data_IF_925762452293
#
_entry.id   IF_925762452293
#
_cell.length_a   1.000
_cell.length_b   1.000
_cell.length_c   1.000
_cell.angle_alpha   90.00
_cell.angle_beta   90.00
_cell.angle_gamma   90.00
#
_symmetry.space_group_name_H-M   'P 1'
#
loop_
_entity.id
_entity.type
_entity.pdbx_description
1 polymer ?
#
# COMPACT_ATOMS: atom_id res chain seq x y z
N UNK A 1 58.00 -8.84 -16.66
CA UNK A 1 55.83 -8.73 -17.01
C UNK A 1 55.35 -9.06 -15.47
N UNK A 2 54.79 -7.80 -14.87
CA UNK A 2 53.92 -7.49 -13.40
C UNK A 2 52.99 -7.37 -14.12
N UNK A 3 51.71 -8.31 -13.94
CA UNK A 3 50.31 -7.90 -14.05
C UNK A 3 49.60 -7.75 -12.37
N UNK A 4 49.10 -6.32 -12.64
CA UNK A 4 48.66 -6.13 -11.65
C UNK A 4 47.00 -6.62 -11.99
N UNK A 5 46.96 -7.75 -10.81
CA UNK A 5 45.33 -8.09 -10.60
C UNK A 5 44.45 -6.94 -9.83
N UNK A 6 43.85 -6.09 -10.63
CA UNK A 6 42.56 -5.20 -9.59
C UNK A 6 41.17 -5.95 -9.44
N UNK A 7 41.46 -6.35 -8.13
CA UNK A 7 39.97 -6.81 -7.94
C UNK A 7 39.37 -5.99 -7.60
N UNK A 8 38.13 -5.88 -8.99
CA UNK A 8 36.96 -5.13 -8.09
C UNK A 8 35.91 -5.93 -7.55
N UNK A 9 35.78 -5.49 -5.67
CA UNK A 9 34.70 -6.02 -5.08
C UNK A 9 33.94 -5.43 -5.61
N UNK A 10 32.77 -6.12 -6.09
CA UNK A 10 31.70 -5.70 -6.38
C UNK A 10 30.65 -5.44 -5.00
N UNK A 11 30.83 -4.63 -4.00
CA UNK A 11 30.08 -4.79 -2.63
C UNK A 11 28.40 -4.59 -3.15
N UNK A 12 28.15 -5.24 -3.11
CA UNK A 12 26.82 -5.63 -3.05
C UNK A 12 26.01 -5.63 -2.12
N UNK A 13 25.81 -3.83 -1.45
CA UNK A 13 25.19 -4.40 -0.85
C UNK A 13 23.58 -4.22 -0.81
N UNK A 14 23.16 -5.29 -0.62
CA UNK A 14 21.85 -5.07 -0.10
C UNK A 14 21.18 -3.97 0.16
N UNK A 15 20.43 -3.31 -0.71
CA UNK A 15 19.76 -2.11 -0.22
C UNK A 15 18.54 -2.63 0.93
N UNK A 16 19.20 -2.01 1.91
CA UNK A 16 18.63 -2.53 3.26
C UNK A 16 17.40 -1.53 3.02
N UNK A 17 15.79 -1.75 2.76
CA UNK A 17 14.80 -1.03 2.82
C UNK A 17 15.21 -0.06 4.56
N UNK A 18 14.81 0.82 4.60
CA UNK A 18 14.98 2.11 4.92
C UNK A 18 13.39 1.87 5.76
N UNK A 19 13.43 1.89 7.37
CA UNK A 19 12.14 1.63 8.14
C UNK A 19 11.51 2.95 8.30
N UNK A 20 10.36 3.25 8.29
CA UNK A 20 9.82 4.29 8.11
C UNK A 20 9.45 4.35 9.90
N UNK A 21 9.55 3.34 10.53
CA UNK A 21 9.29 3.69 12.35
C UNK A 21 9.70 5.13 12.78
N UNK A 22 8.45 5.69 13.48
CA UNK A 22 8.84 7.17 14.22
C UNK A 22 9.35 8.20 13.05
N UNK A 23 9.26 7.58 12.26
CA UNK A 23 9.35 8.75 10.62
C UNK A 23 7.78 9.68 10.58
N UNK A 24 7.53 11.21 10.85
CA UNK A 24 6.69 11.63 11.40
C UNK A 24 5.97 12.94 10.58
N UNK A 25 6.94 12.63 9.66
CA UNK A 25 7.25 14.27 8.66
C UNK A 25 6.67 13.00 7.14
N UNK A 26 5.16 13.58 6.80
CA UNK A 26 4.80 13.49 5.69
C UNK A 26 5.35 13.73 4.42
N UNK A 27 6.55 14.74 4.44
CA UNK A 27 6.74 14.82 3.16
C UNK A 27 8.66 14.20 2.84
N UNK A 28 8.86 13.98 4.30
CA UNK A 28 10.22 12.61 4.19
C UNK A 28 9.49 11.20 3.56
N UNK A 29 8.26 10.48 3.98
CA UNK A 29 7.57 9.77 3.16
C UNK A 29 7.30 9.26 2.08
N UNK A 30 6.69 10.86 1.46
CA UNK A 30 6.00 10.87 0.53
C UNK A 30 7.29 10.96 -0.20
N UNK A 31 8.44 11.86 0.04
CA UNK A 31 9.84 11.77 -1.29
C UNK A 31 10.35 10.20 -1.07
N UNK A 32 10.10 10.19 0.05
CA UNK A 32 11.03 8.38 -0.44
C UNK A 32 10.32 7.51 -1.19
N UNK A 33 8.58 7.30 -0.70
CA UNK A 33 8.25 6.09 -1.56
C UNK A 33 7.97 6.58 -2.82
N UNK A 34 8.07 7.80 -3.33
CA UNK A 34 7.61 8.69 -4.84
C UNK A 34 8.79 8.35 -5.42
N UNK A 35 10.33 7.81 -4.85
CA UNK A 35 11.64 8.49 -5.14
C UNK A 35 11.94 9.03 -6.48
N UNK A 36 11.67 10.51 -5.22
CA UNK A 36 11.76 12.07 -6.28
C UNK A 36 11.65 12.04 -7.77
N UNK A 37 10.47 11.32 -8.39
CA UNK A 37 10.81 11.23 -9.91
C UNK A 37 9.02 12.15 -10.10
N UNK A 38 9.57 12.88 -10.98
CA UNK A 38 7.87 13.75 -11.17
C UNK A 38 6.88 13.10 -11.85
N UNK A 39 7.42 11.73 -12.27
CA UNK A 39 5.83 11.01 -12.75
C UNK A 39 5.17 9.83 -11.50
N UNK A 40 5.80 9.79 -10.84
CA UNK A 40 5.30 9.16 -9.29
C UNK A 40 6.23 7.75 -9.37
N UNK A 41 6.53 6.88 -8.55
CA UNK A 41 7.07 5.96 -8.59
C UNK A 41 5.89 4.68 -8.55
N UNK A 42 6.34 3.50 -9.46
CA UNK A 42 5.63 2.48 -9.43
C UNK A 42 5.81 1.53 -8.86
N UNK A 43 4.73 0.86 -8.18
CA UNK A 43 4.95 0.21 -7.40
C UNK A 43 3.68 -1.31 -8.23
N UNK A 44 4.65 -2.48 -7.64
CA UNK A 44 3.76 -3.71 -7.97
C UNK A 44 2.78 -4.26 -7.03
N UNK A 45 1.67 -4.15 -7.05
CA UNK A 45 0.20 -4.68 -5.80
C UNK A 45 0.16 -6.02 -6.42
N UNK A 46 0.12 -6.58 -5.00
CA UNK A 46 0.11 -8.03 -4.94
C UNK A 46 -0.70 -8.44 -3.48
N UNK A 47 -2.58 -9.19 -3.74
CA UNK A 47 -3.01 -8.92 -2.31
C UNK A 47 -4.32 -9.20 -2.92
N UNK A 48 -5.45 -9.09 -2.51
CA UNK A 48 -6.53 -9.57 -2.72
C UNK A 48 -7.59 -8.58 -2.96
N UNK A 49 -8.91 -8.96 -3.25
CA UNK A 49 -10.02 -8.45 -3.66
C UNK A 49 -11.30 -9.19 -2.98
N UNK A 50 -11.88 -8.63 -2.00
CA UNK A 50 -13.14 -9.07 -1.43
C UNK A 50 -14.33 -8.19 -1.68
N UNK A 51 -15.17 -8.82 -2.32
CA UNK A 51 -16.72 -8.41 -2.30
C UNK A 51 -17.89 -9.20 -1.22
N UNK A 52 -18.30 -8.25 -0.62
CA UNK A 52 -19.45 -8.33 0.32
C UNK A 52 -20.94 -8.18 -0.37
N UNK A 53 -21.80 -8.46 0.17
CA UNK A 53 -23.21 -7.77 -0.17
C UNK A 53 -24.66 -9.09 0.57
N UNK A 54 -25.11 -8.63 1.54
CA UNK A 54 -26.14 -9.42 2.13
C UNK A 54 -25.78 -10.53 2.49
N UNK A 55 -24.38 -10.85 3.57
CA UNK A 55 -23.92 -12.16 3.92
C UNK A 55 -23.38 -13.04 3.00
N UNK A 56 -23.63 -12.34 1.71
CA UNK A 56 -22.60 -13.53 0.40
C UNK A 56 -21.60 -12.50 0.17
N UNK A 57 -20.58 -13.30 -0.76
CA UNK A 57 -19.14 -12.71 -0.80
C UNK A 57 -18.42 -13.61 -1.53
N UNK A 58 -17.26 -13.16 -2.38
CA UNK A 58 -16.51 -13.64 -3.03
C UNK A 58 -15.02 -12.85 -2.61
N UNK A 59 -13.87 -13.73 -2.45
CA UNK A 59 -12.52 -13.32 -2.03
C UNK A 59 -11.84 -13.75 -3.11
N UNK A 60 -11.00 -12.84 -4.58
CA UNK A 60 -10.22 -13.14 -5.79
C UNK A 60 -8.99 -12.58 -5.21
N UNK A 61 -7.80 -13.04 -5.67
CA UNK A 61 -6.13 -12.58 -5.90
C UNK A 61 -6.68 -11.41 -7.08
N UNK A 62 -5.68 -10.35 -5.95
CA UNK A 62 -4.97 -9.05 -6.94
C UNK A 62 -3.83 -9.22 -7.15
N UNK A 63 -3.60 -8.66 -8.57
CA UNK A 63 -2.27 -7.90 -9.18
C UNK A 63 -2.84 -6.87 -9.87
N UNK A 64 -1.92 -5.52 -9.41
CA UNK A 64 -1.90 -4.32 -10.18
C UNK A 64 -0.59 -3.75 -9.75
N UNK A 65 -1.05 -2.64 -10.26
CA UNK A 65 -0.27 -1.38 -10.16
C UNK A 65 -0.39 -0.07 -9.75
N UNK A 66 0.34 0.33 -8.79
CA UNK A 66 0.06 1.47 -8.14
C UNK A 66 1.08 2.69 -8.53
N UNK A 67 0.90 3.70 -8.83
CA UNK A 67 1.19 4.88 -8.75
C UNK A 67 1.37 5.81 -7.93
N UNK A 68 2.27 6.69 -7.48
CA UNK A 68 2.52 7.43 -6.30
C UNK A 68 3.32 8.07 -6.03
N UNK A 69 2.49 9.59 -6.28
CA UNK A 69 3.77 10.50 -6.40
C UNK A 69 4.29 11.50 -5.24
N UNK A 70 4.77 12.11 -5.84
CA UNK A 70 5.81 13.15 -4.68
C UNK A 70 4.73 13.93 -3.51
N UNK A 71 3.50 14.42 -4.29
CA UNK A 71 2.72 15.55 -4.07
C UNK A 71 1.44 14.02 -3.01
N UNK A 72 1.35 12.70 -3.02
CA UNK A 72 0.47 12.13 -2.32
C UNK A 72 -0.54 11.66 -3.17
N UNK A 73 -0.20 11.76 -4.62
CA UNK A 73 -1.21 11.50 -5.55
C UNK A 73 -1.00 10.05 -5.57
N UNK A 74 -1.84 9.18 -5.14
CA UNK A 74 -2.06 7.93 -5.67
C UNK A 74 -3.21 7.41 -6.82
N UNK A 75 -3.23 6.18 -7.64
CA UNK A 75 -3.41 5.65 -8.42
C UNK A 75 -3.42 4.09 -8.71
N UNK A 76 -4.86 3.29 -8.89
CA UNK A 76 -4.61 1.98 -8.75
C UNK A 76 -4.59 1.68 -10.45
N UNK A 77 -3.93 0.37 -10.61
CA UNK A 77 -4.31 0.06 -12.42
C UNK A 77 -4.53 -1.15 -11.75
N UNK A 78 -5.61 -2.12 -12.50
CA UNK A 78 -5.67 -3.40 -12.39
C UNK A 78 -6.49 -3.86 -13.46
N UNK A 79 -5.98 -5.02 -14.17
CA UNK A 79 -6.77 -5.76 -15.13
C UNK A 79 -6.31 -4.35 -16.45
N UNK A 80 -5.76 -3.85 -17.02
CA UNK A 80 -5.39 -2.64 -17.73
C UNK A 80 -6.48 -1.54 -17.23
N UNK A 81 -7.40 -1.65 -16.46
CA UNK A 81 -8.99 -0.61 -16.09
C UNK A 81 -7.80 0.37 -14.68
N UNK A 82 -7.45 1.90 -15.36
CA UNK A 82 -7.03 2.45 -14.24
C UNK A 82 -8.10 3.26 -13.16
N UNK A 83 -8.37 3.48 -12.01
CA UNK A 83 -8.79 4.09 -10.87
C UNK A 83 -8.58 5.26 -11.02
N UNK A 84 -9.61 6.18 -10.78
CA UNK A 84 -9.39 7.30 -10.18
C UNK A 84 -8.42 7.46 -9.40
N UNK A 85 -7.69 8.73 -9.53
CA UNK A 85 -6.51 9.74 -8.82
C UNK A 85 -6.44 10.09 -7.09
N UNK A 86 -5.98 10.23 -6.23
CA UNK A 86 -6.53 10.33 -4.59
C UNK A 86 -5.39 10.74 -4.44
N UNK A 87 -5.99 12.11 -3.48
CA UNK A 87 -4.65 12.81 -2.82
C UNK A 87 -4.88 12.12 -1.24
N UNK A 88 -3.80 11.51 -0.73
CA UNK A 88 -3.68 10.83 0.31
C UNK A 88 -2.93 11.59 1.52
N UNK A 89 -3.23 12.33 3.00
CA UNK A 89 -3.16 13.34 4.13
C UNK A 89 -2.72 11.92 4.93
N UNK A 90 -2.14 12.72 5.82
CA UNK A 90 -1.58 11.90 6.85
C UNK A 90 -2.85 11.50 8.10
N UNK A 91 -2.78 10.57 8.33
CA UNK A 91 -3.58 9.76 9.29
C UNK A 91 -2.84 8.86 10.58
N UNK A 92 -3.47 9.85 11.60
CA UNK A 92 -3.05 8.87 12.38
C UNK A 92 -3.59 7.99 12.88
N UNK A 93 -3.32 6.66 13.09
CA UNK A 93 -3.44 5.34 14.03
C UNK A 93 -5.11 4.90 12.97
N UNK A 94 -5.33 4.63 12.13
CA UNK A 94 -6.65 4.16 11.40
C UNK A 94 -6.50 2.69 11.11
N UNK A 95 -5.92 1.86 11.64
CA UNK A 95 -5.52 0.85 11.98
C UNK A 95 -4.46 -0.08 12.69
N UNK A 96 -4.95 -0.44 13.62
CA UNK A 96 -3.89 -0.69 14.29
C UNK A 96 -3.01 -2.60 14.28
N UNK A 97 -2.48 -3.21 14.76
CA UNK A 97 -1.89 -4.38 14.78
C UNK A 97 -3.30 -5.55 14.68
N UNK A 98 -3.89 -5.46 15.58
CA UNK A 98 -4.88 -5.88 15.64
C UNK A 98 -6.29 -5.76 14.38
N UNK A 99 -5.92 -4.44 14.29
CA UNK A 99 -7.03 -4.34 12.63
C UNK A 99 -6.64 -4.70 11.51
N UNK A 100 -5.49 -4.58 11.27
CA UNK A 100 -5.10 -5.61 9.94
C UNK A 100 -4.80 -6.45 10.20
N UNK A 101 -4.46 -7.89 11.14
CA UNK A 101 -4.65 -9.08 11.36
C UNK A 101 -5.71 -9.43 10.90
N UNK A 102 -7.22 -8.59 11.55
CA UNK A 102 -8.27 -9.22 10.93
C UNK A 102 -8.32 -8.92 9.40
N UNK A 103 -8.21 -7.67 8.84
CA UNK A 103 -8.52 -7.64 7.92
C UNK A 103 -7.42 -8.80 6.78
N UNK A 104 -6.24 -9.09 7.12
CA UNK A 104 -5.57 -9.87 6.57
C UNK A 104 -5.89 -11.15 6.53
N UNK A 105 -6.67 -11.93 7.75
CA UNK A 105 -7.65 -12.81 7.60
C UNK A 105 -8.90 -12.77 7.17
N UNK A 106 -9.36 -12.03 7.00
CA UNK A 106 -10.78 -11.42 5.69
C UNK A 106 -11.00 -11.83 4.96
N UNK A 107 -9.19 -11.03 4.32
CA UNK A 107 -9.19 -10.86 3.06
C UNK A 107 -8.59 -11.99 2.22
N UNK A 108 -7.97 -13.17 3.33
CA UNK A 108 -6.83 -14.33 3.26
C UNK A 108 -5.58 -13.67 2.63
N UNK A 109 -4.83 -12.81 3.06
CA UNK A 109 -3.92 -12.12 2.96
C UNK A 109 -2.96 -12.15 3.88
N UNK A 110 -2.96 -13.54 4.81
CA UNK A 110 -2.22 -13.65 5.84
C UNK A 110 -1.19 -13.36 5.52
N UNK A 111 -0.49 -13.92 4.92
CA UNK A 111 0.95 -14.10 4.04
C UNK A 111 1.44 -12.72 4.32
N UNK A 112 0.89 -11.48 4.00
CA UNK A 112 1.42 -10.39 4.06
C UNK A 112 1.94 -9.66 5.36
N UNK A 113 1.24 -10.21 6.68
CA UNK A 113 2.12 -10.16 7.81
C UNK A 113 3.65 -10.80 7.92
N UNK A 114 3.89 -11.71 7.18
CA UNK A 114 5.27 -12.44 7.36
C UNK A 114 6.60 -11.22 5.82
N UNK A 115 5.56 -10.95 5.00
CA UNK A 115 6.40 -9.66 4.53
C UNK A 115 6.85 -8.03 5.23
N UNK A 116 5.96 -8.13 5.87
CA UNK A 116 6.01 -6.59 6.90
C UNK A 116 6.76 -7.24 7.88
N UNK A 117 6.42 -8.20 8.87
CA UNK A 117 6.91 -8.63 10.19
C UNK A 117 8.50 -8.44 10.80
N UNK A 118 9.14 -8.24 9.50
CA UNK A 118 11.03 -7.60 9.13
C UNK A 118 11.01 -6.28 9.74
N UNK A 119 9.65 -5.82 10.04
CA UNK A 119 10.17 -4.21 9.65
C UNK A 119 10.03 -4.28 11.49
N UNK A 120 10.71 -3.28 12.39
CA UNK A 120 10.84 -3.44 13.85
C UNK A 120 9.93 -2.69 14.61
N UNK A 121 8.70 -2.05 13.56
CA UNK A 121 7.86 -0.50 13.96
C UNK A 121 6.68 -1.48 14.56
N UNK A 122 6.02 -1.31 15.49
CA UNK A 122 4.51 -1.14 16.24
C UNK A 122 4.02 -0.45 14.90
N UNK A 123 2.91 -0.92 14.37
CA UNK A 123 1.84 -0.20 13.56
C UNK A 123 1.41 1.46 14.46
N UNK A 124 1.57 1.29 15.53
CA UNK A 124 0.93 2.86 16.69
C UNK A 124 2.12 3.76 15.88
N UNK A 125 3.59 3.40 15.40
CA UNK A 125 4.38 4.47 15.40
C UNK A 125 4.59 5.04 14.00
N UNK A 126 4.20 3.76 12.94
CA UNK A 126 4.39 4.61 11.93
C UNK A 126 2.91 5.18 11.20
N UNK A 127 3.79 6.79 10.84
CA UNK A 127 2.77 7.19 10.40
C UNK A 127 2.08 6.98 9.09
N UNK A 128 0.41 6.39 8.54
CA UNK A 128 -0.17 5.85 8.19
C UNK A 128 -1.07 7.22 7.53
N UNK A 129 -1.09 6.89 6.11
CA UNK A 129 -2.18 8.03 5.01
C UNK A 129 -3.25 7.60 4.26
N UNK A 130 -3.86 8.17 4.51
CA UNK A 130 -5.30 7.89 3.96
C UNK A 130 -5.91 9.07 3.09
N UNK A 131 -6.13 8.66 1.49
CA UNK A 131 -7.06 8.99 0.55
C UNK A 131 -8.84 9.21 0.67
N UNK A 132 -9.66 10.12 0.70
CA UNK A 132 -11.02 9.85 0.73
C UNK A 132 -11.47 10.33 -0.78
N UNK A 133 -12.54 9.76 -1.29
CA UNK A 133 -13.54 10.66 -2.52
C UNK A 133 -14.80 10.01 -1.89
N UNK A 134 -15.65 11.31 -1.97
CA UNK A 134 -16.79 11.97 -2.12
C UNK A 134 -17.47 11.42 -3.16
N UNK A 135 -17.96 10.13 -3.86
CA UNK A 135 -18.67 10.17 -4.47
C UNK A 135 -20.04 11.44 -4.21
N UNK A 136 -20.72 11.90 -5.06
CA UNK A 136 -21.71 12.32 -5.32
C UNK A 136 -23.45 11.45 -5.08
N UNK A 137 -22.73 10.41 -5.21
CA UNK A 137 -24.29 8.93 -4.77
C UNK A 137 -24.04 8.29 -3.19
N UNK A 138 -22.95 9.42 -2.37
CA UNK A 138 -23.15 9.22 -0.96
C UNK A 138 -22.22 7.80 -0.68
N UNK A 139 -21.16 7.26 -1.60
CA UNK A 139 -20.69 6.18 -1.39
C UNK A 139 -19.18 6.40 -0.85
N UNK A 140 -18.80 5.85 0.12
CA UNK A 140 -17.80 6.34 0.81
C UNK A 140 -16.46 5.22 0.11
N UNK A 141 -15.84 6.03 -0.58
CA UNK A 141 -14.54 5.35 -1.19
C UNK A 141 -13.51 5.99 -0.17
N UNK A 142 -12.54 5.20 0.40
CA UNK A 142 -11.18 5.49 1.30
C UNK A 142 -10.20 4.51 0.81
N UNK A 143 -9.14 5.38 0.58
CA UNK A 143 -7.78 4.19 0.30
C UNK A 143 -6.99 4.88 1.54
N UNK A 144 -5.91 4.01 2.13
CA UNK A 144 -5.32 3.97 3.11
C UNK A 144 -3.96 3.51 2.86
N UNK A 145 -2.85 3.72 3.30
CA UNK A 145 -1.09 3.10 2.86
C UNK A 145 -0.74 3.09 3.95
N UNK A 146 0.14 2.39 4.47
CA UNK A 146 0.76 1.99 5.67
C UNK A 146 2.20 1.82 5.38
N UNK A 147 3.10 2.64 5.32
CA UNK A 147 4.30 2.59 5.18
C UNK A 147 5.12 1.72 5.92
N UNK A 148 5.47 0.79 5.91
CA UNK A 148 6.17 0.03 7.03
C UNK A 148 7.92 0.16 6.38
N UNK A 149 8.08 0.45 5.27
CA UNK A 149 9.40 0.28 4.72
C UNK A 149 9.54 1.17 3.30
N UNK A 150 10.51 1.69 2.75
CA UNK A 150 10.78 2.53 1.47
C UNK A 150 10.40 1.26 0.67
N UNK A 151 10.54 -0.18 0.41
CA UNK A 151 10.01 -1.65 -0.16
C UNK A 151 8.50 -2.14 -0.15
N UNK A 152 8.18 -1.65 1.14
CA UNK A 152 7.18 -2.20 1.60
C UNK A 152 6.03 -1.84 2.41
N UNK A 153 4.92 -1.58 1.67
CA UNK A 153 3.67 -0.80 1.90
C UNK A 153 2.52 -1.32 1.55
N UNK A 154 1.65 -1.49 2.78
CA UNK A 154 0.36 -2.34 2.73
C UNK A 154 -0.58 -1.29 2.30
N UNK A 155 -1.36 -1.19 1.28
CA UNK A 155 -2.62 -0.44 0.85
C UNK A 155 -3.57 -1.48 1.09
N UNK A 156 -5.07 -0.80 1.48
CA UNK A 156 -6.66 -0.81 2.26
C UNK A 156 -6.86 -0.14 1.20
N UNK A 157 -7.82 -0.77 0.33
CA UNK A 157 -8.65 0.28 -0.12
C UNK A 157 -10.60 -0.29 0.37
N UNK A 158 -11.16 0.37 0.75
CA UNK A 158 -12.70 0.21 1.43
C UNK A 158 -13.71 0.86 0.65
N UNK A 159 -14.75 0.51 -0.42
CA UNK A 159 -15.38 0.96 -0.97
C UNK A 159 -17.20 0.56 -0.69
N UNK A 160 -17.74 1.38 -0.07
CA UNK A 160 -19.37 1.18 0.00
C UNK A 160 -19.93 2.03 -1.08
N UNK A 161 -20.91 0.80 -1.58
CA UNK A 161 -21.78 1.09 -2.90
C UNK A 161 -23.14 0.75 -2.57
N UNK A 162 -24.03 1.61 -2.39
CA UNK A 162 -25.63 1.45 -2.70
C UNK A 162 -26.10 0.59 -3.81
N UNK A 163 -26.20 -0.46 -4.01
CA UNK A 163 -26.71 -1.19 -5.42
C UNK A 163 -28.05 -1.48 -5.51
N UNK A 164 -28.85 -1.77 -5.91
CA UNK A 164 -30.17 -3.07 -6.05
C UNK A 164 -30.49 -3.47 -5.34
N UNK A 165 -29.38 -4.35 -5.12
CA UNK A 165 -29.27 -5.93 -4.01
C UNK A 165 -29.57 -5.01 -2.31
N UNK A 166 -29.00 -3.71 -2.20
CA UNK A 166 -28.62 -3.41 -1.08
C UNK A 166 -27.75 -3.09 -0.98
N UNK A 167 -26.43 -2.28 0.29
CA UNK A 167 -25.34 -2.15 0.81
C UNK A 167 -24.81 -3.45 0.07
N UNK A 168 -23.46 -3.01 -0.64
CA UNK A 168 -22.06 -3.84 -1.17
C UNK A 168 -20.68 -3.26 -0.42
N UNK A 169 -20.08 -4.00 0.02
CA UNK A 169 -18.76 -3.67 0.32
C UNK A 169 -17.32 -4.44 -0.46
N UNK A 170 -16.34 -3.62 -1.09
CA UNK A 170 -15.27 -3.47 -1.62
C UNK A 170 -14.61 -3.74 -0.61
N UNK A 171 -13.36 -4.61 -0.53
CA UNK A 171 -12.60 -4.59 0.24
C UNK A 171 -11.19 -4.70 -0.62
N UNK A 172 -10.40 -4.04 -1.10
CA UNK A 172 -8.81 -4.20 -1.25
C UNK A 172 -7.95 -4.28 -0.13
N UNK A 173 -7.08 -5.67 -0.16
CA UNK A 173 -5.66 -5.50 0.81
C UNK A 173 -4.48 -5.98 -0.22
N UNK A 174 -3.36 -5.01 -0.29
CA UNK A 174 -2.26 -5.42 -0.64
C UNK A 174 -1.08 -5.26 -0.41
N UNK A 175 -0.28 -5.93 -0.28
CA UNK A 175 1.64 -5.33 -0.33
C UNK A 175 1.95 -4.85 -1.95
N UNK A 176 1.60 -3.65 -1.99
CA UNK A 176 2.86 -2.48 -2.93
C UNK A 176 4.75 -3.14 -2.69
N UNK A 177 5.10 -3.89 -3.41
CA UNK A 177 6.48 -3.36 -3.92
C UNK A 177 7.31 -3.26 -4.77
N UNK A 178 8.60 -1.93 -4.28
CA UNK A 178 8.91 -1.23 -5.25
C UNK A 178 9.12 -2.23 -6.60
N UNK A 179 9.49 -1.12 -7.87
CA UNK A 179 9.79 -1.91 -8.84
C UNK A 179 11.01 -1.99 -9.39
#
# INVERSE_FOLDING_TARGET
MKYAAIALMCLTGAAHAESFCGVTDEGVILSDLSNTLQMGAKWDLTGALTFSQGGEGFTDPLVGIVTLTSLGMISLEVGGSRGDNLFLAPNKGSYDDEDLAKLFTRTGTEWITQEVAESPCNLNEVLQMRGTYDDPNGDLNQVSIVPYSSDHVVMIAEIEALTEGGLAFVTIVGLMTRQ
#
